data_IF_041538171265
#
_entry.id   IF_041538171265
#
_cell.length_a   1.000
_cell.length_b   1.000
_cell.length_c   1.000
_cell.angle_alpha   90.00
_cell.angle_beta   90.00
_cell.angle_gamma   90.00
#
_symmetry.space_group_name_H-M   'P 1'
#
loop_
_entity.id
_entity.type
_entity.pdbx_description
1 polymer ?
#
# COMPACT_ATOMS: atom_id res chain seq x y z
N UNK A 1 11.94 2.76 -10.58
CA UNK A 1 11.66 1.87 -9.29
C UNK A 1 10.64 0.74 -9.89
N UNK A 2 9.48 0.10 -10.54
CA UNK A 2 8.67 -0.92 -11.03
C UNK A 2 9.42 -1.88 -10.31
N UNK A 3 10.88 -2.23 -11.65
CA UNK A 3 11.83 -3.39 -11.21
C UNK A 3 12.40 -3.96 -10.12
N UNK A 4 12.71 -3.01 -9.22
CA UNK A 4 12.66 -3.04 -7.68
C UNK A 4 11.72 -3.36 -7.09
N UNK A 5 10.98 -2.98 -6.89
CA UNK A 5 9.22 -3.40 -5.97
C UNK A 5 9.34 -4.76 -6.63
N UNK A 6 9.58 -5.17 -7.83
CA UNK A 6 8.86 -6.77 -8.29
C UNK A 6 9.43 -7.49 -7.57
N UNK A 7 10.99 -7.51 -7.50
CA UNK A 7 11.99 -8.20 -6.80
C UNK A 7 11.74 -8.46 -5.49
N UNK A 8 11.26 -7.43 -4.88
CA UNK A 8 11.43 -7.05 -2.72
C UNK A 8 9.90 -8.33 -2.85
N UNK A 9 10.64 -9.55 -1.70
CA UNK A 9 9.31 -10.21 -1.31
C UNK A 9 8.09 -9.06 -0.68
N UNK A 10 6.89 -10.28 -0.71
CA UNK A 10 5.55 -9.01 -0.58
C UNK A 10 5.75 -9.00 0.87
N UNK A 11 5.85 -9.82 1.58
CA UNK A 11 6.14 -9.50 3.33
C UNK A 11 7.48 -8.50 3.51
N UNK A 12 8.05 -7.89 3.01
CA UNK A 12 8.99 -6.68 3.22
C UNK A 12 8.47 -5.64 2.90
N UNK A 13 7.06 -5.59 2.43
CA UNK A 13 6.81 -4.08 1.37
C UNK A 13 5.65 -3.49 2.61
N UNK A 14 5.83 -2.25 2.74
CA UNK A 14 4.69 -1.50 3.64
C UNK A 14 4.23 -0.32 2.55
N UNK A 15 2.98 0.09 2.41
CA UNK A 15 2.37 1.29 1.78
C UNK A 15 1.95 2.29 2.64
N UNK A 16 2.21 3.73 1.75
CA UNK A 16 2.23 4.95 2.34
C UNK A 16 2.06 6.28 1.02
N UNK A 17 1.05 7.27 1.71
CA UNK A 17 0.47 7.95 0.76
C UNK A 17 1.84 9.42 0.41
N UNK A 18 2.43 9.63 1.73
CA UNK A 18 3.39 10.52 2.17
C UNK A 18 2.63 12.25 1.82
N UNK A 19 1.48 11.98 2.42
CA UNK A 19 0.54 12.94 2.69
C UNK A 19 0.92 14.07 2.92
N UNK A 20 0.88 15.50 3.11
CA UNK A 20 0.36 16.33 1.67
C UNK A 20 1.28 15.93 0.02
N UNK A 21 2.19 15.31 -0.12
CA UNK A 21 2.64 15.08 -1.00
C UNK A 21 2.60 14.03 -1.74
N UNK A 22 3.44 13.83 -2.97
CA UNK A 22 3.97 12.69 -4.05
C UNK A 22 2.31 12.27 -4.19
N UNK A 23 1.66 12.69 -5.01
CA UNK A 23 0.08 12.10 -5.32
C UNK A 23 0.14 11.19 -6.11
N UNK A 24 -0.69 10.12 -6.47
CA UNK A 24 -0.24 9.08 -7.34
C UNK A 24 -1.23 9.54 -8.32
N UNK A 25 -0.81 8.78 -9.34
CA UNK A 25 -2.40 8.86 -10.32
C UNK A 25 -3.39 8.71 -10.26
N UNK A 26 -4.60 8.61 -10.37
CA UNK A 26 -4.61 9.82 -11.53
C UNK A 26 -4.60 11.29 -10.97
N UNK A 27 -4.17 11.80 -9.70
CA UNK A 27 -4.54 12.90 -9.23
C UNK A 27 -2.81 13.58 -9.07
N UNK A 28 -1.77 13.24 -9.71
CA UNK A 28 -0.25 13.58 -10.02
C UNK A 28 -0.34 15.04 -10.16
N UNK A 29 0.21 15.77 -8.64
CA UNK A 29 0.27 17.16 -8.91
C UNK A 29 -1.12 17.73 -8.09
N UNK A 30 -2.14 17.17 -7.63
CA UNK A 30 -2.43 18.06 -6.84
C UNK A 30 -1.61 17.73 -4.96
N UNK A 31 -2.76 17.87 -4.13
CA UNK A 31 -2.44 17.56 -2.53
C UNK A 31 -2.52 16.30 -2.42
N UNK A 32 -1.87 15.64 -1.88
CA UNK A 32 -2.47 13.85 -1.47
C UNK A 32 -3.47 13.93 -0.69
N UNK A 33 -3.70 12.47 -0.17
CA UNK A 33 -4.17 12.43 0.92
C UNK A 33 -4.29 10.86 1.36
N UNK A 34 -4.59 10.68 2.50
CA UNK A 34 -4.85 8.93 3.03
C UNK A 34 -5.37 8.05 1.86
N UNK A 35 -6.65 8.49 1.66
CA UNK A 35 -7.61 8.16 1.01
C UNK A 35 -7.21 7.59 -0.18
N UNK A 36 -5.61 8.25 -0.68
CA UNK A 36 -5.57 7.74 -2.28
C UNK A 36 -4.59 6.59 -2.09
N UNK A 37 -4.41 5.94 -1.14
CA UNK A 37 -3.09 4.87 -0.52
C UNK A 37 -4.28 3.22 -1.20
N UNK A 38 -5.16 3.78 -1.77
CA UNK A 38 -5.75 2.53 -2.41
C UNK A 38 -5.14 2.13 -4.17
N UNK A 39 -4.74 3.60 -4.93
CA UNK A 39 -4.16 3.62 -6.13
C UNK A 39 -2.90 3.67 -6.42
N UNK A 40 -2.19 3.39 -4.67
CA UNK A 40 -0.92 2.84 -4.33
C UNK A 40 -0.46 1.28 -4.19
N UNK A 41 -1.83 0.89 -3.64
CA UNK A 41 -2.09 -1.15 -3.72
C UNK A 41 -2.29 -1.23 -4.60
N UNK A 42 -3.67 -0.80 -5.95
CA UNK A 42 -3.70 -1.31 -6.90
C UNK A 42 -2.46 -1.51 -7.75
N UNK A 43 -1.46 -0.25 -8.15
CA UNK A 43 -0.36 -0.50 -8.99
C UNK A 43 0.65 -1.23 -8.54
N UNK A 44 0.50 -1.89 -7.30
CA UNK A 44 1.77 -2.64 -6.43
C UNK A 44 1.07 -3.71 -6.99
N UNK A 45 -0.09 -4.11 -6.94
CA UNK A 45 -1.11 -5.06 -7.77
C UNK A 45 -0.60 -5.67 -9.23
N UNK A 46 -0.54 -5.05 -9.65
CA UNK A 46 0.01 -4.55 -11.44
C UNK A 46 1.23 -5.44 -10.93
N UNK A 47 2.29 -4.70 -10.22
CA UNK A 47 3.60 -5.13 -10.65
C UNK A 47 3.80 -6.27 -9.95
N UNK A 48 3.21 -6.46 -8.81
CA UNK A 48 3.62 -8.08 -8.40
C UNK A 48 2.16 -8.89 -9.35
N UNK A 49 1.80 -8.43 -9.70
CA UNK A 49 1.13 -9.88 -10.25
C UNK A 49 -0.04 -10.50 -9.65
N UNK A 50 -0.90 -9.79 -8.63
CA UNK A 50 -0.76 -10.38 -7.55
C UNK A 50 -2.22 -9.76 -7.18
N UNK A 51 -3.80 -10.18 -6.87
CA UNK A 51 -5.10 -9.56 -6.51
C UNK A 51 -4.85 -8.65 -5.13
N UNK A 52 -5.78 -7.31 -5.56
CA UNK A 52 -5.90 -6.40 -4.76
C UNK A 52 -5.85 -6.68 -3.41
N UNK A 53 -6.80 -7.63 -3.15
CA UNK A 53 -6.98 -8.28 -1.84
C UNK A 53 -5.87 -8.74 -1.23
N UNK A 54 -5.41 -9.22 -2.27
CA UNK A 54 -3.62 -10.13 -1.26
C UNK A 54 -2.49 -8.81 -1.31
N UNK A 55 -2.68 -8.04 -2.07
CA UNK A 55 -1.92 -6.61 -1.32
C UNK A 55 -1.70 -6.16 -0.18
N UNK A 56 -3.53 -6.36 -0.23
CA UNK A 56 -3.46 -5.11 0.77
C UNK A 56 -3.56 -6.03 2.57
N UNK A 57 -4.14 -7.39 2.18
CA UNK A 57 -4.11 -8.22 3.43
C UNK A 57 -2.31 -8.32 3.94
N UNK A 58 -1.98 -8.44 2.91
CA UNK A 58 -0.23 -8.63 3.18
C UNK A 58 0.28 -6.93 3.79
N UNK A 59 0.39 -6.49 2.97
CA UNK A 59 0.85 -4.78 3.65
C UNK A 59 0.10 -4.19 5.08
N UNK A 60 -0.96 -4.53 4.54
CA UNK A 60 -1.51 -4.60 6.45
C UNK A 60 -0.74 -5.27 7.09
N UNK A 61 -0.84 -6.46 7.29
CA UNK A 61 -0.35 -7.80 8.22
C UNK A 61 1.17 -7.09 8.44
N UNK A 62 2.13 -6.65 7.31
CA UNK A 62 3.49 -6.20 7.39
C UNK A 62 3.10 -5.59 8.24
N UNK A 63 1.99 -4.08 8.31
CA UNK A 63 2.54 -3.34 9.13
C UNK A 63 1.86 -3.05 10.95
N UNK A 64 0.94 -4.39 11.15
CA UNK A 64 0.83 -4.57 12.49
C UNK A 64 1.77 -5.02 12.92
N UNK A 65 2.33 -6.18 11.95
CA UNK A 65 4.05 -6.80 12.59
C UNK A 65 4.73 -5.40 13.24
N UNK A 66 5.05 -4.86 12.45
CA UNK A 66 6.23 -3.90 12.66
C UNK A 66 6.05 -3.00 13.27
N UNK A 67 4.97 -2.32 13.19
CA UNK A 67 4.69 -1.51 14.56
C UNK A 67 3.93 -1.61 15.69
N UNK A 68 3.89 -3.44 16.10
CA UNK A 68 3.36 -3.76 17.06
C UNK A 68 2.00 -3.62 17.53
N UNK A 69 0.57 -3.53 16.34
CA UNK A 69 -0.22 -2.71 16.31
C UNK A 69 -1.07 -4.31 16.05
N UNK A 70 -2.20 -4.05 17.31
CA UNK A 70 -3.14 -5.00 17.50
C UNK A 70 -4.56 -5.24 16.35
N UNK A 71 -5.12 -5.90 15.10
CA UNK A 71 -5.96 -5.58 14.47
C UNK A 71 -7.32 -5.66 15.18
N UNK A 72 -7.83 -4.06 15.58
CA UNK A 72 -9.35 -4.01 16.37
C UNK A 72 -10.40 -4.44 15.20
N UNK A 73 -11.08 -5.62 15.78
CA UNK A 73 -11.94 -6.08 15.12
C UNK A 73 -12.72 -5.36 14.88
N UNK A 74 -13.27 -4.68 13.71
CA UNK A 74 -14.25 -3.75 13.05
C UNK A 74 -15.92 -4.92 13.37
N UNK A 75 -16.24 -4.19 14.42
CA UNK A 75 -18.16 -5.17 14.49
C UNK A 75 -18.62 -4.34 13.27
N UNK A 76 -19.21 -4.92 12.16
CA UNK A 76 -19.94 -4.51 11.21
C UNK A 76 -21.40 -3.92 12.08
#
# INVERSE_FOLDING_TARGET
>A
LDRIVKSIPLNFLLLETDSPFLSPEPYRGKRNQSAYLTFIAQKLAEIKQKPFETIAENTSNNALKLFHLNRKQRNG
#
